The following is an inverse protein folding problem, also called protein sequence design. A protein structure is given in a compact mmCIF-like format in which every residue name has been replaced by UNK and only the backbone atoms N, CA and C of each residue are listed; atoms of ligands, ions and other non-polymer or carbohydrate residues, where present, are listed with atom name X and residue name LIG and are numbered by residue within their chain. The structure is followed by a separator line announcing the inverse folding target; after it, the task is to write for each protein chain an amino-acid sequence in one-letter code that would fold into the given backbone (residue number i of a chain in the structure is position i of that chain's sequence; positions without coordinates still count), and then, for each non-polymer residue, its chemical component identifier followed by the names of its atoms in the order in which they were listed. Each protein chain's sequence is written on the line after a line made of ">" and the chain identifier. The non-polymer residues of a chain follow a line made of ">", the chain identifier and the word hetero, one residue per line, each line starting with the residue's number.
data_IF_692704030886
#
_entry.id   IF_692704030886
#
_cell.length_a   1.000
_cell.length_b   1.000
_cell.length_c   1.000
_cell.angle_alpha   90.00
_cell.angle_beta   90.00
_cell.angle_gamma   90.00
#
_symmetry.space_group_name_H-M   'P 1'
#
loop_
_entity.id
_entity.type
_entity.pdbx_description
1 polymer ?
#
# COMPACT_ATOMS: atom_id res chain seq x y z
N UNK A 1 -8.97 -21.97 -25.11
CA UNK A 1 -7.93 -22.37 -24.35
C UNK A 1 -7.33 -20.49 -24.07
N UNK A 2 -8.06 -19.52 -24.42
CA UNK A 2 -7.50 -17.92 -23.47
C UNK A 2 -7.74 -18.20 -22.62
N UNK A 3 -8.74 -18.43 -22.15
CA UNK A 3 -9.65 -17.98 -20.58
C UNK A 3 -8.48 -18.44 -19.48
N UNK A 4 -8.51 -19.73 -19.77
CA UNK A 4 -7.30 -20.26 -18.60
C UNK A 4 -5.86 -19.60 -18.09
N UNK A 5 -5.37 -19.02 -19.53
CA UNK A 5 -4.18 -18.32 -19.41
C UNK A 5 -4.09 -17.02 -18.94
N UNK A 6 -5.43 -15.70 -18.89
CA UNK A 6 -5.58 -15.16 -18.27
C UNK A 6 -6.17 -15.30 -17.11
N UNK A 7 -6.48 -16.60 -16.62
CA UNK A 7 -6.92 -16.74 -15.32
C UNK A 7 -5.69 -16.93 -14.02
N UNK A 8 -5.03 -17.80 -14.57
CA UNK A 8 -3.31 -18.20 -14.23
C UNK A 8 -2.67 -16.82 -14.69
N UNK A 9 -2.91 -15.86 -14.83
CA UNK A 9 -1.76 -14.41 -15.20
C UNK A 9 -2.77 -13.67 -13.95
N UNK A 10 -3.90 -13.20 -13.85
CA UNK A 10 -4.21 -12.66 -13.10
C UNK A 10 -4.34 -13.03 -11.70
N UNK A 11 -4.24 -14.56 -11.29
CA UNK A 11 -4.17 -15.09 -10.26
C UNK A 11 -2.54 -14.92 -9.54
N UNK A 12 -1.72 -15.15 -10.64
CA UNK A 12 0.29 -14.87 -10.41
C UNK A 12 0.33 -13.14 -10.10
N UNK A 13 -0.64 -12.56 -10.90
CA UNK A 13 -0.42 -10.93 -10.89
C UNK A 13 -0.63 -10.77 -9.02
N UNK A 14 -1.87 -11.20 -8.44
CA UNK A 14 -2.62 -10.93 -6.85
C UNK A 14 -1.84 -11.56 -6.02
N UNK A 15 -1.12 -12.92 -6.59
CA UNK A 15 0.10 -13.59 -5.35
C UNK A 15 0.94 -12.76 -5.59
N UNK A 16 1.70 -12.23 -6.81
CA UNK A 16 2.94 -11.51 -6.34
C UNK A 16 2.80 -9.90 -5.69
N UNK A 17 1.74 -9.45 -6.00
CA UNK A 17 1.39 -7.88 -5.42
C UNK A 17 0.43 -8.70 -4.34
N UNK A 18 0.27 -9.59 -3.44
CA UNK A 18 0.10 -10.25 -2.31
C UNK A 18 1.29 -10.26 -1.07
N UNK A 19 2.10 -11.39 -1.77
CA UNK A 19 3.06 -11.18 -1.11
C UNK A 19 4.68 -10.19 -1.42
N UNK A 20 4.50 -9.17 -2.05
CA UNK A 20 5.11 -7.55 -1.89
C UNK A 20 4.73 -6.74 -0.77
N UNK A 21 2.59 -6.81 -1.25
CA UNK A 21 2.33 -5.83 0.34
C UNK A 21 2.30 -6.86 1.94
N UNK A 22 2.24 -8.06 1.21
CA UNK A 22 2.45 -8.65 2.85
C UNK A 22 3.34 -9.02 3.63
N UNK A 23 4.60 -8.50 3.08
CA UNK A 23 6.09 -8.66 3.79
C UNK A 23 5.81 -7.55 4.81
N UNK A 24 5.78 -6.76 4.76
CA UNK A 24 5.17 -5.57 5.65
C UNK A 24 4.40 -5.93 6.40
N UNK A 25 3.11 -6.45 5.93
CA UNK A 25 1.84 -6.51 6.89
C UNK A 25 1.92 -7.81 7.83
N UNK A 26 2.85 -8.83 7.32
CA UNK A 26 3.58 -10.21 7.94
C UNK A 26 4.58 -9.84 9.14
N UNK A 27 5.39 -9.16 8.86
CA UNK A 27 6.38 -8.84 9.68
C UNK A 27 5.66 -7.26 10.93
N UNK A 28 4.80 -6.76 10.64
CA UNK A 28 3.56 -6.05 11.36
C UNK A 28 2.91 -7.47 12.94
N UNK A 29 2.19 -8.40 12.11
CA UNK A 29 1.41 -9.13 12.12
C UNK A 29 2.73 -9.99 13.79
N UNK A 30 3.35 -10.37 13.13
CA UNK A 30 4.93 -10.61 13.42
C UNK A 30 5.31 -10.12 14.63
N UNK A 31 5.64 -9.01 14.71
CA UNK A 31 6.06 -8.43 15.74
C UNK A 31 4.86 -8.02 16.87
N UNK A 32 3.81 -7.86 16.46
CA UNK A 32 2.62 -8.00 17.46
C UNK A 32 2.39 -9.20 18.19
N UNK A 33 2.98 -10.52 17.39
CA UNK A 33 2.73 -12.02 17.98
C UNK A 33 3.92 -12.69 19.36
N UNK A 34 4.76 -10.84 19.02
CA UNK A 34 6.11 -11.44 20.37
C UNK A 34 6.47 -12.87 20.17
N UNK A 35 6.81 -13.39 19.28
CA UNK A 35 7.62 -14.83 18.93
C UNK A 35 6.50 -15.98 19.03
N UNK A 36 5.30 -15.54 19.36
CA UNK A 36 4.19 -16.90 19.57
C UNK A 36 3.31 -17.18 18.15
N UNK A 37 4.01 -18.30 17.25
CA UNK A 37 3.86 -18.91 16.57
C UNK A 37 2.17 -19.20 15.86
N UNK A 38 1.61 -19.62 17.10
CA UNK A 38 0.02 -19.84 16.82
C UNK A 38 -0.60 -18.17 16.90
N UNK A 39 -0.31 -17.13 17.27
CA UNK A 39 -0.55 -15.89 17.35
C UNK A 39 -0.41 -15.35 15.96
N UNK A 40 0.82 -15.22 15.42
CA UNK A 40 1.31 -15.40 14.29
C UNK A 40 0.28 -16.14 13.32
N UNK A 41 0.19 -17.08 13.34
CA UNK A 41 -0.56 -18.19 12.09
C UNK A 41 -2.26 -17.67 12.17
N UNK A 42 -2.56 -17.46 13.13
CA UNK A 42 -3.96 -17.09 13.64
C UNK A 42 -4.61 -15.51 12.83
N UNK A 43 -3.16 -14.99 13.29
CA UNK A 43 -3.52 -13.37 12.83
C UNK A 43 -3.52 -13.60 11.25
N UNK A 44 -2.60 -13.75 10.72
CA UNK A 44 -2.09 -14.21 9.37
C UNK A 44 -3.61 -14.67 8.64
N UNK A 45 -4.27 -15.87 9.16
CA UNK A 45 -5.10 -16.43 8.49
C UNK A 45 -6.89 -15.64 9.00
N UNK A 46 -6.73 -15.14 9.75
CA UNK A 46 -8.37 -14.15 10.10
C UNK A 46 -7.73 -12.82 9.47
N UNK A 47 -6.55 -12.56 8.70
CA UNK A 47 -6.23 -11.42 8.17
C UNK A 47 -7.06 -11.56 6.47
N UNK A 48 -6.51 -12.59 5.92
CA UNK A 48 -6.81 -12.43 4.50
C UNK A 48 -8.30 -12.69 4.36
N UNK A 49 -9.30 -13.45 4.78
CA UNK A 49 -10.91 -13.04 4.81
C UNK A 49 -11.40 -12.12 5.39
N UNK A 50 -11.15 -11.27 6.19
CA UNK A 50 -11.63 -9.94 6.46
C UNK A 50 -11.09 -9.01 5.63
N UNK A 51 -9.97 -9.21 4.91
CA UNK A 51 -9.54 -7.86 3.77
C UNK A 51 -10.69 -8.16 2.47
N UNK A 52 -10.52 -9.87 2.37
CA UNK A 52 -11.19 -9.97 0.78
C UNK A 52 -12.57 -9.82 0.82
N UNK A 53 -13.37 -9.83 2.30
CA UNK A 53 -14.58 -9.66 1.91
C UNK A 53 -14.65 -8.20 2.23
N UNK A 54 -13.77 -7.24 3.03
CA UNK A 54 -13.90 -5.51 3.52
C UNK A 54 -13.16 -5.16 1.90
N UNK A 55 -12.80 -5.93 1.35
CA UNK A 55 -12.57 -4.66 -0.33
C UNK A 55 -13.45 -4.72 -1.00
N UNK A 56 -14.70 -5.92 -0.91
CA UNK A 56 -15.85 -5.72 -1.78
C UNK A 56 -16.66 -4.57 -1.41
N UNK A 57 -17.07 -4.58 -0.29
CA UNK A 57 -17.41 -3.03 0.39
C UNK A 57 -16.76 -1.77 -0.34
N UNK A 58 -15.75 -1.84 0.21
CA UNK A 58 -14.85 -0.60 -0.32
C UNK A 58 -14.89 -0.23 -2.09
N UNK A 59 -14.80 -1.72 -2.61
CA UNK A 59 -14.87 -1.38 -4.11
C UNK A 59 -15.97 -0.93 -4.63
N UNK A 60 -17.30 -1.64 -4.01
CA UNK A 60 -18.60 -0.91 -4.20
C UNK A 60 -18.57 0.18 -3.91
N UNK A 61 -18.12 1.02 -2.81
CA UNK A 61 -18.34 2.25 -2.15
C UNK A 61 -17.59 3.34 -3.25
N UNK A 62 -16.62 3.08 -3.76
CA UNK A 62 -15.52 3.72 -4.75
C UNK A 62 -15.86 3.53 -6.39
N UNK A 63 -16.72 2.15 -6.73
CA UNK A 63 -17.41 2.86 -7.97
C UNK A 63 -18.78 3.66 -7.13
N UNK A 64 -19.36 3.95 -6.54
CA UNK A 64 -20.54 4.89 -6.07
C UNK A 64 -19.99 6.25 -6.37
N UNK A 65 -18.61 6.30 -5.50
CA UNK A 65 -17.75 7.76 -5.03
C UNK A 65 -16.44 7.55 -5.54
N UNK A 66 -16.46 7.73 -6.90
CA UNK A 66 -15.10 7.98 -7.95
C UNK A 66 -13.98 8.56 -7.33
N UNK A 67 -14.29 9.61 -6.12
CA UNK A 67 -13.52 10.50 -5.46
C UNK A 67 -12.72 9.77 -4.53
N UNK A 68 -13.31 8.78 -3.66
CA UNK A 68 -12.62 7.83 -2.61
C UNK A 68 -11.44 7.20 -3.41
N UNK A 69 -11.13 7.47 -4.56
CA UNK A 69 -10.31 6.61 -5.40
C UNK A 69 -8.73 7.58 -5.00
N UNK A 70 -9.19 8.94 -5.22
CA UNK A 70 -8.29 10.11 -5.18
C UNK A 70 -7.89 10.26 -3.56
N UNK A 71 -8.80 9.71 -2.67
CA UNK A 71 -8.79 9.78 -1.29
C UNK A 71 -7.92 9.16 -0.22
N UNK A 72 -8.25 7.46 -1.64
CA UNK A 72 -6.76 7.05 -1.05
C UNK A 72 -5.98 6.75 -1.78
N UNK A 73 -5.08 6.83 -2.63
CA UNK A 73 -4.63 7.33 -3.31
C UNK A 73 -3.34 8.41 -2.37
N UNK A 74 -4.34 9.50 -2.58
CA UNK A 74 -3.50 10.28 -1.58
C UNK A 74 -3.64 9.92 0.17
N UNK A 75 -4.18 9.26 0.51
CA UNK A 75 -3.28 8.81 2.39
C UNK A 75 -2.29 8.11 1.96
N UNK A 76 -2.61 6.93 0.88
CA UNK A 76 -1.42 5.66 0.69
C UNK A 76 -0.03 6.52 0.47
N UNK A 77 -0.03 7.53 -0.38
CA UNK A 77 1.14 8.35 -0.78
C UNK A 77 1.38 9.21 0.33
N UNK A 78 0.69 9.93 0.80
CA UNK A 78 0.99 10.69 2.31
C UNK A 78 1.92 9.91 3.35
N UNK A 79 1.60 8.78 3.61
CA UNK A 79 1.86 7.68 4.75
C UNK A 79 3.09 7.03 3.99
N UNK A 80 3.48 7.15 2.80
CA UNK A 80 4.88 6.18 2.33
C UNK A 80 5.91 7.68 2.47
N UNK A 81 5.18 8.38 2.22
CA UNK A 81 6.34 9.54 2.10
C UNK A 81 6.83 9.99 3.70
N UNK A 82 5.92 9.42 4.73
CA UNK A 82 6.12 9.85 6.21
C UNK A 82 7.01 8.61 6.22
N UNK A 83 7.01 7.43 5.52
CA UNK A 83 7.57 6.35 6.10
C UNK A 83 8.93 6.04 5.39
N UNK A 84 9.40 6.87 4.37
CA UNK A 84 10.34 7.40 3.66
C UNK A 84 11.57 8.28 4.85
N UNK A 85 10.78 9.31 5.12
CA UNK A 85 11.31 10.31 5.94
C UNK A 85 11.62 9.63 7.25
N UNK A 86 10.72 8.76 7.91
CA UNK A 86 11.29 8.22 9.22
C UNK A 86 12.32 6.93 8.87
N UNK A 87 12.73 6.54 7.58
CA UNK A 87 13.48 5.17 7.64
C UNK A 87 14.53 5.71 8.25
N UNK A 88 15.44 4.78 9.40
CA UNK A 88 17.05 5.15 9.53
C UNK A 88 17.87 4.85 8.61
N UNK A 89 17.75 4.18 7.86
CA UNK A 89 18.98 3.97 6.70
C UNK A 89 18.12 5.42 5.12
N UNK A 90 17.32 6.34 5.21
CA UNK A 90 17.45 6.93 4.40
C UNK A 90 17.54 8.18 5.25
N UNK A 91 17.41 8.01 6.45
CA UNK A 91 17.66 9.55 7.05
C UNK A 91 19.01 9.79 6.92
N UNK A 92 19.86 9.20 6.85
CA UNK A 92 21.41 9.71 6.76
C UNK A 92 21.95 10.69 5.49
N UNK A 93 21.42 9.73 4.56
CA UNK A 93 21.16 10.86 3.01
C UNK A 93 20.70 12.09 3.05
N UNK A 94 19.40 12.01 3.72
CA UNK A 94 17.98 13.01 3.96
C UNK A 94 18.92 14.71 4.63
N UNK A 95 19.74 14.22 5.90
CA UNK A 95 20.25 15.25 6.51
C UNK A 95 21.08 15.92 6.15
N UNK A 96 22.21 15.41 5.12
CA UNK A 96 23.00 15.72 4.25
C UNK A 96 22.46 16.50 3.00
N UNK A 97 21.59 16.55 2.53
CA UNK A 97 21.37 17.13 1.34
C UNK A 97 19.81 17.57 1.28
N UNK A 98 19.07 17.83 2.46
CA UNK A 98 17.74 18.10 2.39
C UNK A 98 17.61 18.54 4.25
N UNK A 99 16.92 20.23 3.50
CA UNK A 99 17.03 20.72 4.94
C UNK A 99 16.05 20.49 5.26
N UNK A 100 15.69 21.06 6.86
CA UNK A 100 14.67 20.35 8.00
C UNK A 100 13.02 20.69 7.48
N UNK A 101 13.20 21.68 6.91
CA UNK A 101 11.54 22.63 5.97
C UNK A 101 11.52 21.76 5.16
N UNK A 102 12.18 20.81 4.23
CA UNK A 102 12.09 19.99 2.80
C UNK A 102 11.56 19.15 3.32
N UNK A 103 11.77 18.53 4.32
CA UNK A 103 11.66 17.06 4.78
C UNK A 103 10.03 16.78 4.60
N UNK A 104 9.30 17.64 5.24
CA UNK A 104 7.70 18.21 5.21
C UNK A 104 7.16 18.46 4.00
N UNK A 105 8.31 18.18 2.78
CA UNK A 105 7.74 18.80 1.34
C UNK A 105 7.52 17.59 0.26
N UNK A 106 8.27 16.48 1.07
CA UNK A 106 8.72 15.06 0.26
C UNK A 106 7.21 14.48 0.62
N UNK A 107 6.77 14.10 1.45
CA UNK A 107 5.46 13.43 1.50
C UNK A 107 3.93 14.38 0.62
N UNK A 108 3.95 15.66 0.86
CA UNK A 108 3.38 16.39 -0.25
C UNK A 108 3.72 16.39 -1.77
N UNK A 109 4.71 16.19 -2.04
CA UNK A 109 5.29 16.18 -3.74
C UNK A 109 5.10 15.09 -4.08
N UNK A 110 5.15 13.74 -3.06
CA UNK A 110 4.96 12.34 -3.53
C UNK A 110 3.66 12.08 -4.23
N UNK A 111 2.67 12.43 -2.70
CA UNK A 111 1.30 12.83 -3.06
C UNK A 111 0.78 13.61 -3.94
N UNK A 112 1.14 14.25 -4.74
CA UNK A 112 0.70 15.38 -5.85
C UNK A 112 0.84 15.11 -7.05
N UNK A 113 2.23 14.37 -7.11
CA UNK A 113 2.86 13.28 -8.22
C UNK A 113 1.78 12.26 -8.69
N UNK A 114 1.34 11.42 -7.51
CA UNK A 114 1.06 10.01 -7.59
C UNK A 114 -0.76 10.49 -8.21
N UNK A 115 -1.32 11.58 -7.41
CA UNK A 115 -2.57 12.33 -7.77
C UNK A 115 -2.84 12.53 -9.63
N UNK A 116 -1.64 13.53 -9.42
CA UNK A 116 -1.40 13.94 -10.90
C UNK A 116 -1.31 13.14 -11.88
N UNK A 117 -0.41 11.75 -11.74
CA UNK A 117 -0.30 10.84 -12.89
C UNK A 117 -1.57 9.81 -12.90
N UNK A 118 -2.67 9.84 -11.68
CA UNK A 118 -3.38 8.99 -11.80
C UNK A 118 -4.52 9.95 -12.86
N UNK A 119 -4.92 11.18 -12.40
CA UNK A 119 -5.74 11.87 -13.20
C UNK A 119 -5.18 12.55 -14.54
N UNK A 120 -3.98 12.61 -15.15
CA UNK A 120 -3.11 12.60 -16.58
C UNK A 120 -3.73 11.02 -17.33
N UNK A 121 -3.28 9.63 -16.34
CA UNK A 121 -3.53 8.72 -16.99
C UNK A 121 -5.02 8.43 -17.30
N UNK A 122 -5.96 9.37 -16.67
CA UNK A 122 -7.61 9.24 -16.72
C UNK A 122 -7.48 9.85 -18.09
N UNK A 123 -7.24 11.25 -18.21
CA UNK A 123 -7.66 11.81 -19.13
C UNK A 123 -6.87 12.03 -20.68
N UNK A 124 -5.90 10.93 -20.73
CA UNK A 124 -5.45 10.58 -22.23
C UNK A 124 -5.33 9.11 -22.37
#
# INVERSE_FOLDING_TARGET
>A
MEASINMLQAIKTIIIADLVMSLDNTLAVAAASKGNYLLLIAGLTLSIPIVTMGSQIIASLMNKFPALVYLGAGFISWTTGEMINGDKRVAPFMYHYVPENLKSLLPAVITALVIFGGWWLKNH
#
